data_IF_119083301971
#
_entry.id   IF_119083301971
#
_cell.length_a   1.000
_cell.length_b   1.000
_cell.length_c   1.000
_cell.angle_alpha   90.00
_cell.angle_beta   90.00
_cell.angle_gamma   90.00
#
_symmetry.space_group_name_H-M   'P 1'
#
loop_
_entity.id
_entity.type
_entity.pdbx_description
1 polymer ?
#
# COMPACT_ATOMS: atom_id res chain seq x y z
N UNK A 1 -29.90 9.80 63.34
CA UNK A 1 -29.61 10.40 62.04
C UNK A 1 -28.07 10.13 62.20
N UNK A 2 -27.17 8.88 61.90
CA UNK A 2 -26.24 8.75 61.44
C UNK A 2 -25.55 7.34 61.22
N UNK A 3 -26.61 6.83 60.78
CA UNK A 3 -26.35 5.37 60.46
C UNK A 3 -26.62 5.02 58.82
N UNK A 4 -27.47 6.35 58.07
CA UNK A 4 -27.20 6.05 56.66
C UNK A 4 -26.87 6.47 55.73
N UNK A 5 -25.74 7.64 55.94
CA UNK A 5 -24.45 8.28 55.57
C UNK A 5 -23.63 6.86 55.07
N UNK A 6 -23.06 6.10 56.10
CA UNK A 6 -22.25 5.21 55.69
C UNK A 6 -22.52 3.98 54.44
N UNK A 7 -23.94 3.70 54.61
CA UNK A 7 -24.45 2.56 53.52
C UNK A 7 -24.78 3.10 51.95
N UNK A 8 -24.95 4.59 51.76
CA UNK A 8 -24.54 5.52 50.91
C UNK A 8 -23.16 5.32 50.26
N UNK A 9 -22.15 5.36 51.19
CA UNK A 9 -20.83 5.57 50.07
C UNK A 9 -20.37 4.30 50.04
N UNK A 10 -20.56 3.41 50.78
CA UNK A 10 -20.67 1.86 50.29
C UNK A 10 -20.84 1.31 48.81
N UNK A 11 -22.50 2.15 48.85
CA UNK A 11 -23.09 1.15 47.18
C UNK A 11 -22.40 2.34 46.28
N UNK A 12 -21.68 3.27 46.61
CA UNK A 12 -21.41 4.54 45.36
C UNK A 12 -20.10 3.69 45.37
N UNK A 13 -19.26 3.52 46.30
CA UNK A 13 -17.46 3.04 45.92
C UNK A 13 -17.67 1.49 45.35
N UNK A 14 -18.93 0.55 45.83
CA UNK A 14 -19.11 -1.06 45.05
C UNK A 14 -19.71 -0.59 43.69
N UNK A 15 -20.38 0.52 42.96
CA UNK A 15 -20.68 0.57 41.95
C UNK A 15 -19.79 1.52 41.17
N UNK A 16 -18.82 2.46 41.21
CA UNK A 16 -17.51 2.45 40.55
C UNK A 16 -16.47 2.08 40.27
N UNK A 17 -16.53 0.80 41.72
CA UNK A 17 -15.37 -0.13 40.99
C UNK A 17 -15.54 -1.11 40.36
N UNK A 18 -16.79 -1.96 39.54
CA UNK A 18 -17.73 -2.60 38.99
C UNK A 18 -18.08 -1.73 37.43
N UNK A 19 -17.56 -0.64 37.20
CA UNK A 19 -17.36 0.36 36.24
C UNK A 19 -15.86 0.17 35.19
N UNK A 20 -15.22 0.16 36.49
CA UNK A 20 -13.70 0.20 35.55
C UNK A 20 -13.66 -1.37 35.40
N UNK A 21 -14.72 -2.09 35.12
CA UNK A 21 -13.51 -3.99 34.77
C UNK A 21 -14.59 -4.02 33.44
N UNK A 22 -15.25 -3.42 32.93
CA UNK A 22 -15.63 -3.86 31.39
C UNK A 22 -14.75 -2.83 30.33
N UNK A 23 -13.39 -3.41 30.48
CA UNK A 23 -12.80 -2.91 28.78
C UNK A 23 -13.25 -4.62 28.45
N UNK A 24 -14.06 -4.18 27.33
CA UNK A 24 -14.55 -4.79 26.80
C UNK A 24 -13.18 -5.54 25.93
N UNK A 25 -12.81 -6.24 25.84
CA UNK A 25 -11.80 -7.24 25.08
C UNK A 25 -12.13 -6.87 23.91
N UNK A 26 -11.70 -6.12 23.22
CA UNK A 26 -12.30 -6.04 21.55
C UNK A 26 -12.01 -6.70 20.78
N UNK A 27 -12.81 -8.16 20.42
CA UNK A 27 -12.79 -9.15 19.84
C UNK A 27 -12.00 -8.45 18.22
N UNK A 28 -10.72 -9.33 17.90
CA UNK A 28 -9.75 -9.30 17.25
C UNK A 28 -10.84 -9.17 15.85
N UNK A 29 -10.81 -8.21 14.73
CA UNK A 29 -11.50 -7.83 13.86
C UNK A 29 -10.14 -8.34 12.25
N UNK A 30 -9.13 -9.19 12.46
CA UNK A 30 -8.63 -9.42 11.38
C UNK A 30 -7.74 -10.79 12.06
N UNK A 31 -7.41 -12.22 11.60
CA UNK A 31 -6.08 -12.84 11.08
C UNK A 31 -5.30 -12.62 10.50
N UNK A 32 -3.81 -12.65 10.78
CA UNK A 32 -2.85 -12.28 10.21
C UNK A 32 -2.05 -13.70 9.69
N UNK A 33 -1.81 -14.16 8.34
CA UNK A 33 -1.37 -14.97 7.60
C UNK A 33 0.34 -14.40 7.22
N UNK A 34 1.02 -15.21 7.12
CA UNK A 34 2.99 -15.04 6.96
C UNK A 34 2.92 -15.66 5.84
N UNK A 35 2.94 -14.73 4.51
CA UNK A 35 3.30 -15.08 3.40
C UNK A 35 4.47 -16.16 3.12
N UNK A 36 5.55 -15.55 3.70
CA UNK A 36 7.19 -16.13 3.72
C UNK A 36 7.59 -15.34 2.75
N UNK A 37 8.90 -15.82 2.13
CA UNK A 37 9.81 -15.54 1.36
C UNK A 37 10.24 -16.04 0.21
N UNK A 38 10.84 -15.92 -0.71
CA UNK A 38 11.49 -16.16 -1.61
C UNK A 38 12.90 -17.51 -1.20
N UNK A 39 13.42 -17.70 0.36
CA UNK A 39 14.42 -18.36 0.59
C UNK A 39 15.45 -17.30 1.02
N UNK A 40 15.10 -15.75 1.17
CA UNK A 40 15.83 -14.76 1.97
C UNK A 40 14.82 -14.10 3.02
N UNK A 41 15.57 -13.32 3.79
CA UNK A 41 14.98 -12.80 4.96
C UNK A 41 14.32 -11.76 4.91
N UNK A 42 13.65 -11.03 3.82
CA UNK A 42 12.39 -10.28 4.14
C UNK A 42 11.35 -10.35 2.73
N UNK A 43 10.35 -10.10 2.77
CA UNK A 43 9.02 -9.96 1.81
C UNK A 43 8.38 -8.68 2.00
N UNK A 44 7.81 -7.95 0.27
CA UNK A 44 7.05 -6.69 0.99
C UNK A 44 5.77 -7.40 0.27
N UNK A 45 4.00 -6.85 0.54
CA UNK A 45 3.16 -7.75 -0.03
C UNK A 45 2.87 -5.75 -0.83
N UNK A 46 2.01 -6.17 -1.96
CA UNK A 46 1.77 -4.61 -2.24
C UNK A 46 0.52 -4.65 -2.86
N UNK A 47 0.29 -5.58 -3.58
CA UNK A 47 -1.45 -5.90 -4.26
C UNK A 47 -1.94 -7.17 -3.76
N UNK A 48 -3.55 -6.53 -3.74
CA UNK A 48 -4.04 -7.61 -3.40
C UNK A 48 -5.36 -7.68 -4.38
N UNK A 49 -5.53 -9.22 -4.84
CA UNK A 49 -7.27 -8.79 -5.93
C UNK A 49 -8.30 -9.50 -4.86
N UNK A 50 -9.50 -9.76 -5.92
CA UNK A 50 -10.77 -10.51 -5.39
C UNK A 50 -10.64 -11.90 -4.82
N UNK A 51 -9.68 -12.75 -5.05
CA UNK A 51 -9.56 -13.72 -5.23
C UNK A 51 -8.44 -14.59 -3.82
N UNK A 52 -7.87 -12.91 -3.22
CA UNK A 52 -7.19 -12.84 -1.87
C UNK A 52 -5.32 -13.31 -2.53
N UNK A 53 -5.35 -13.07 -4.06
CA UNK A 53 -3.92 -13.14 -3.95
C UNK A 53 -2.98 -12.05 -3.79
N UNK A 54 -1.71 -12.48 -3.45
CA UNK A 54 -0.49 -11.23 -3.14
C UNK A 54 0.12 -10.90 -4.13
N UNK A 55 0.86 -10.08 -4.66
CA UNK A 55 1.76 -9.87 -5.32
C UNK A 55 2.73 -8.91 -4.50
N UNK A 56 4.03 -8.34 -4.87
CA UNK A 56 4.66 -8.19 -4.02
C UNK A 56 6.68 -8.31 -4.82
N UNK A 57 7.09 -8.22 -3.39
CA UNK A 57 8.69 -8.84 -4.23
C UNK A 57 8.96 -9.28 -2.49
N UNK A 58 10.04 -10.05 -2.58
CA UNK A 58 10.18 -11.11 -1.43
C UNK A 58 11.74 -11.14 -1.77
N UNK A 59 12.92 -11.19 -0.87
CA UNK A 59 14.32 -11.77 -1.29
C UNK A 59 14.85 -13.20 -1.48
N UNK A 60 15.67 -13.51 -2.20
CA UNK A 60 15.72 -14.71 -3.27
C UNK A 60 17.05 -15.66 -2.24
N UNK A 61 17.13 -16.73 -1.76
CA UNK A 61 18.13 -17.41 -1.10
C UNK A 61 19.19 -17.08 -1.82
N UNK A 62 19.50 -16.65 -2.92
CA UNK A 62 20.76 -16.31 -3.79
C UNK A 62 21.31 -14.87 -2.91
N UNK A 63 22.34 -14.68 -2.72
CA UNK A 63 22.51 -13.06 -2.35
C UNK A 63 23.88 -12.93 -2.89
N UNK A 64 24.62 -14.23 -3.91
CA UNK A 64 25.93 -13.74 -4.65
C UNK A 64 26.46 -12.67 -4.76
N UNK A 65 25.69 -11.61 -5.29
CA UNK A 65 25.74 -10.51 -5.95
C UNK A 65 25.44 -9.19 -4.98
N UNK A 66 24.89 -9.19 -3.92
CA UNK A 66 24.15 -8.37 -3.35
C UNK A 66 22.65 -8.95 -2.83
N UNK A 67 21.94 -8.56 -2.15
CA UNK A 67 20.45 -8.71 -1.85
C UNK A 67 19.70 -8.22 -3.41
N UNK A 68 19.30 -9.68 -3.48
CA UNK A 68 18.59 -10.18 -4.87
C UNK A 68 17.12 -10.37 -4.33
N UNK A 69 16.24 -9.91 -5.17
CA UNK A 69 14.59 -9.62 -5.12
C UNK A 69 13.68 -9.72 -5.92
N UNK A 70 12.79 -10.82 -6.00
CA UNK A 70 12.20 -10.78 -7.06
C UNK A 70 11.09 -10.70 -7.06
N UNK A 71 10.12 -10.33 -7.96
CA UNK A 71 8.62 -10.17 -8.09
C UNK A 71 7.81 -11.34 -7.70
N UNK A 72 6.78 -11.71 -6.76
CA UNK A 72 6.14 -12.67 -6.09
C UNK A 72 4.99 -12.72 -6.17
N UNK A 73 4.11 -13.81 -6.61
CA UNK A 73 2.66 -13.83 -6.32
C UNK A 73 2.35 -15.47 -5.65
N UNK A 74 1.22 -15.02 -4.54
CA UNK A 74 1.17 -15.39 -3.58
C UNK A 74 -0.26 -15.97 -3.91
N UNK A 75 -0.55 -17.42 -3.78
CA UNK A 75 -1.92 -17.84 -3.72
C UNK A 75 -2.23 -19.21 -2.81
N UNK A 76 -2.93 -19.31 -2.43
CA UNK A 76 -3.40 -20.72 -1.82
C UNK A 76 -2.47 -21.27 -0.69
N UNK A 77 -1.80 -20.63 -0.21
CA UNK A 77 -0.46 -21.08 0.77
C UNK A 77 0.61 -20.84 0.04
N UNK A 78 0.85 -20.58 -0.94
CA UNK A 78 2.23 -21.28 -2.12
C UNK A 78 2.90 -19.62 -2.22
N UNK A 79 3.79 -18.92 -2.25
CA UNK A 79 4.56 -17.85 -2.64
C UNK A 79 5.30 -18.77 -4.09
N UNK A 80 5.01 -18.24 -5.48
CA UNK A 80 5.69 -18.28 -6.64
C UNK A 80 6.64 -16.87 -7.13
N UNK A 81 7.71 -17.77 -7.14
CA UNK A 81 8.63 -16.31 -8.18
C UNK A 81 8.36 -16.35 -9.14
N UNK A 82 7.96 -14.75 -9.87
CA UNK A 82 7.99 -14.67 -11.01
C UNK A 82 9.36 -13.82 -11.55
N UNK A 83 10.38 -13.95 -11.01
CA UNK A 83 12.00 -14.06 -12.00
C UNK A 83 11.58 -12.27 -12.48
N UNK A 84 12.61 -12.02 -12.96
CA UNK A 84 12.92 -10.59 -13.89
C UNK A 84 13.11 -10.94 -14.98
N UNK A 85 12.65 -9.80 -15.86
CA UNK A 85 13.48 -9.73 -17.31
C UNK A 85 14.72 -10.41 -17.27
N UNK A 86 14.62 -10.87 -18.60
CA UNK A 86 16.31 -12.01 -19.08
C UNK A 86 17.22 -10.98 -18.52
N UNK A 87 18.05 -11.47 -17.58
CA UNK A 87 19.50 -11.19 -17.44
C UNK A 87 19.41 -9.86 -16.33
N UNK A 88 18.16 -9.57 -15.88
CA UNK A 88 18.03 -8.91 -14.53
C UNK A 88 17.88 -9.52 -13.36
N UNK A 89 18.37 -9.00 -12.24
CA UNK A 89 18.32 -9.89 -11.02
C UNK A 89 17.44 -8.98 -10.13
N UNK A 90 16.41 -7.80 -10.28
CA UNK A 90 15.66 -7.60 -9.10
C UNK A 90 14.37 -7.37 -10.34
N UNK A 91 13.51 -7.31 -9.13
CA UNK A 91 11.69 -6.86 -10.20
C UNK A 91 11.07 -6.78 -8.53
N UNK A 92 9.34 -6.14 -9.24
CA UNK A 92 8.87 -5.95 -8.28
C UNK A 92 7.54 -6.28 -8.59
N UNK A 93 6.45 -6.82 -8.32
CA UNK A 93 4.82 -6.43 -8.84
C UNK A 93 4.20 -5.56 -7.62
N UNK A 94 3.22 -4.45 -8.56
CA UNK A 94 2.66 -3.94 -7.96
C UNK A 94 1.10 -4.73 -7.30
N UNK A 95 0.55 -5.26 -8.03
CA UNK A 95 -0.81 -5.99 -8.20
C UNK A 95 -1.15 -6.65 -9.25
N UNK A 96 -2.01 -8.05 -8.55
CA UNK A 96 -2.64 -8.67 -9.75
C UNK A 96 -3.85 -8.39 -10.15
N UNK A 97 -4.25 -8.86 -10.93
CA UNK A 97 -5.73 -8.28 -11.93
C UNK A 97 -6.43 -9.96 -11.32
N UNK A 98 -7.76 -9.61 -11.35
CA UNK A 98 -8.65 -10.55 -11.25
C UNK A 98 -8.51 -11.88 -12.00
N UNK A 99 -7.24 -12.41 -12.76
CA UNK A 99 -7.00 -13.56 -13.51
C UNK A 99 -5.42 -14.01 -13.14
N UNK A 100 -4.89 -13.10 -12.11
CA UNK A 100 -3.40 -13.22 -11.53
C UNK A 100 -2.34 -12.79 -12.24
N UNK A 101 -2.59 -11.84 -13.91
CA UNK A 101 -1.81 -11.05 -14.30
C UNK A 101 -1.06 -9.96 -13.71
N UNK A 102 0.12 -9.86 -13.61
CA UNK A 102 0.53 -8.64 -12.64
C UNK A 102 1.09 -7.33 -12.90
N UNK A 103 1.09 -6.62 -13.39
CA UNK A 103 1.99 -5.16 -13.69
C UNK A 103 3.04 -5.27 -12.41
N UNK A 104 4.78 -5.60 -13.64
CA UNK A 104 5.66 -5.46 -12.07
C UNK A 104 6.95 -4.09 -13.34
N UNK A 105 7.69 -3.77 -12.34
CA UNK A 105 8.81 -3.18 -12.33
C UNK A 105 9.96 -4.04 -12.59
N UNK A 106 11.15 -4.12 -13.25
CA UNK A 106 11.97 -5.22 -13.79
C UNK A 106 13.69 -4.43 -14.32
N UNK A 107 14.31 -4.90 -13.55
CA UNK A 107 15.25 -4.79 -13.89
C UNK A 107 16.25 -5.57 -15.35
N UNK A 108 16.74 -4.91 -16.63
CA UNK A 108 17.73 -6.09 -16.81
C UNK A 108 18.76 -6.20 -16.94
N UNK A 109 19.70 -6.59 -18.11
CA UNK A 109 20.86 -6.91 -18.11
C UNK A 109 22.09 -6.15 -18.58
N UNK A 110 21.78 -4.76 -18.87
CA UNK A 110 21.97 -3.19 -19.50
C UNK A 110 22.04 -2.44 -18.05
N UNK A 111 23.30 -1.65 -18.02
CA UNK A 111 23.51 -0.98 -16.91
C UNK A 111 22.64 0.64 -17.68
N UNK A 112 22.24 1.93 -16.83
CA UNK A 112 21.84 2.56 -17.21
C UNK A 112 22.66 3.02 -18.06
N UNK A 113 22.64 3.48 -18.89
CA UNK A 113 23.53 4.66 -19.88
C UNK A 113 23.86 6.18 -19.06
N UNK A 114 22.50 6.71 -18.52
CA UNK A 114 22.47 8.08 -17.87
C UNK A 114 23.23 8.12 -15.87
N UNK A 115 23.42 6.66 -15.70
CA UNK A 115 23.79 6.16 -14.38
C UNK A 115 22.42 6.42 -13.34
N UNK A 116 21.19 6.20 -14.27
CA UNK A 116 20.22 6.09 -13.02
C UNK A 116 19.64 5.03 -12.35
N UNK A 117 19.21 5.62 -10.87
CA UNK A 117 18.94 3.93 -10.12
C UNK A 117 17.25 3.83 -10.72
N UNK A 118 16.62 3.83 -11.68
CA UNK A 118 15.61 3.58 -11.91
C UNK A 118 14.18 3.33 -11.05
N UNK A 119 14.83 2.30 -10.96
CA UNK A 119 14.03 1.03 -9.94
C UNK A 119 14.25 0.74 -8.40
N UNK A 120 15.09 2.05 -8.28
CA UNK A 120 15.57 1.73 -6.99
C UNK A 120 16.14 1.00 -6.14
N UNK A 121 16.96 0.08 -7.16
CA UNK A 121 17.36 -1.48 -6.36
C UNK A 121 19.01 -1.40 -5.89
N UNK A 122 19.67 -0.05 -6.10
CA UNK A 122 21.30 0.43 -5.55
C UNK A 122 21.86 -0.08 -6.49
N UNK A 123 21.36 -0.21 -8.10
CA UNK A 123 21.95 -1.23 -9.03
C UNK A 123 22.32 -0.67 -10.26
N UNK A 124 22.05 0.42 -10.42
CA UNK A 124 22.10 1.63 -11.70
C UNK A 124 21.97 0.22 -13.13
N UNK A 125 20.95 -0.36 -13.08
CA UNK A 125 20.75 -1.26 -14.48
C UNK A 125 19.37 -0.32 -14.86
N UNK A 126 19.51 -0.36 -15.81
CA UNK A 126 17.68 -0.22 -16.77
C UNK A 126 16.97 -0.66 -16.37
N UNK A 127 15.66 -0.17 -16.14
CA UNK A 127 14.63 -0.77 -15.15
C UNK A 127 13.46 -0.49 -16.49
N UNK A 128 12.67 -1.69 -16.76
CA UNK A 128 11.60 -1.28 -17.28
C UNK A 128 10.32 -1.80 -16.91
N UNK A 129 9.19 -1.55 -17.12
CA UNK A 129 8.01 -1.19 -17.14
C UNK A 129 7.78 -3.27 -17.47
N UNK A 130 6.88 -4.22 -17.01
CA UNK A 130 6.75 -5.47 -17.56
C UNK A 130 4.81 -5.77 -17.30
N UNK A 131 4.77 -6.84 -17.83
CA UNK A 131 3.78 -7.72 -17.30
C UNK A 131 4.39 -9.14 -17.25
N UNK A 132 3.74 -9.69 -16.22
CA UNK A 132 3.64 -10.80 -16.30
C UNK A 132 2.48 -11.98 -16.21
N UNK A 133 2.08 -12.79 -17.64
CA UNK A 133 1.16 -13.55 -17.21
C UNK A 133 1.63 -14.94 -17.80
N UNK A 134 0.74 -15.77 -17.00
CA UNK A 134 0.75 -17.27 -17.08
C UNK A 134 2.60 -17.55 -17.70
N UNK A 135 3.46 -17.33 -16.16
CA UNK A 135 4.66 -17.48 -16.44
C UNK A 135 5.73 -16.77 -16.85
N UNK A 136 5.13 -16.14 -18.02
CA UNK A 136 6.17 -15.48 -19.06
C UNK A 136 6.12 -13.60 -18.64
N UNK A 137 7.42 -13.22 -18.70
CA UNK A 137 7.56 -11.71 -18.51
C UNK A 137 7.80 -11.09 -19.42
N UNK A 138 6.96 -10.13 -19.73
CA UNK A 138 7.09 -9.47 -20.65
C UNK A 138 7.33 -8.47 -20.85
N UNK A 139 8.67 -7.45 -20.71
CA UNK A 139 8.71 -6.02 -21.25
C UNK A 139 8.06 -4.96 -21.98
N UNK A 140 7.88 -4.06 -21.09
CA UNK A 140 6.80 -2.96 -22.21
C UNK A 140 7.78 -1.77 -22.79
N UNK A 141 7.38 -1.11 -23.62
CA UNK A 141 8.20 0.00 -23.96
C UNK A 141 7.84 1.12 -23.39
N UNK A 142 9.42 2.02 -23.57
CA UNK A 142 9.27 3.25 -23.10
C UNK A 142 8.47 4.28 -24.21
N UNK A 143 8.62 5.89 -23.93
CA UNK A 143 8.21 6.96 -24.55
C UNK A 143 9.47 7.35 -25.45
N UNK A 144 10.64 6.60 -25.77
CA UNK A 144 12.28 6.60 -26.28
C UNK A 144 13.25 7.15 -25.09
N UNK A 145 12.91 7.29 -24.26
CA UNK A 145 13.95 6.87 -22.97
C UNK A 145 14.16 5.48 -22.92
N UNK A 146 14.88 5.32 -21.90
CA UNK A 146 16.08 4.36 -21.61
C UNK A 146 15.05 3.58 -20.22
N UNK A 147 14.22 4.16 -19.35
CA UNK A 147 13.56 3.73 -18.41
C UNK A 147 12.08 3.63 -18.47
N UNK A 148 11.57 2.67 -17.65
CA UNK A 148 9.97 2.63 -17.74
C UNK A 148 9.32 1.76 -15.93
N UNK A 149 8.27 2.00 -15.35
CA UNK A 149 8.20 1.35 -14.56
C UNK A 149 6.69 0.99 -14.79
N UNK A 150 6.19 -0.32 -14.28
CA UNK A 150 4.61 -0.45 -14.16
C UNK A 150 3.63 -0.79 -12.71
N UNK A 151 3.24 -0.20 -12.62
CA UNK A 151 2.86 -0.64 -11.05
C UNK A 151 0.91 -0.88 -11.16
N UNK A 152 0.12 -0.60 -11.45
CA UNK A 152 -1.27 -1.18 -11.76
C UNK A 152 -1.55 -1.43 -13.05
N UNK A 153 -2.76 -2.99 -13.09
CA UNK A 153 -3.02 -3.57 -13.87
C UNK A 153 -4.28 -3.49 -13.62
N UNK A 154 -5.54 -3.48 -14.63
CA UNK A 154 -7.00 -3.49 -14.11
C UNK A 154 -7.18 -5.15 -14.81
N UNK A 155 -8.70 -5.28 -14.57
CA UNK A 155 -9.41 -6.44 -15.41
C UNK A 155 -9.07 -6.82 -16.61
N UNK A 156 -9.02 -5.80 -17.44
CA UNK A 156 -9.16 -5.79 -18.97
C UNK A 156 -7.79 -6.12 -19.25
N UNK A 157 -6.34 -6.01 -18.68
CA UNK A 157 -5.19 -6.36 -18.98
C UNK A 157 -4.44 -4.71 -19.26
N UNK A 158 -4.91 -3.48 -19.21
CA UNK A 158 -4.31 -2.71 -19.37
C UNK A 158 -3.53 -2.16 -18.12
N UNK A 159 -2.20 -1.67 -18.30
CA UNK A 159 -1.42 -2.01 -17.88
C UNK A 159 -1.20 0.45 -16.98
N UNK A 160 -0.63 0.18 -15.96
CA UNK A 160 -0.36 2.08 -15.95
C UNK A 160 1.00 1.95 -15.19
N UNK A 161 1.62 3.05 -15.11
CA UNK A 161 3.25 3.56 -14.93
C UNK A 161 3.53 4.78 -15.26
N UNK A 162 4.63 4.94 -15.33
CA UNK A 162 5.38 5.53 -16.12
C UNK A 162 6.62 5.54 -17.06
N UNK A 163 6.39 6.63 -17.78
CA UNK A 163 8.06 5.63 -18.97
C UNK A 163 8.99 7.44 -18.93
N UNK A 164 9.95 6.92 -19.53
CA UNK A 164 10.86 8.07 -20.20
C UNK A 164 10.62 8.64 -21.52
N UNK A 165 10.39 9.70 -21.55
CA UNK A 165 10.45 10.35 -22.80
C UNK A 165 11.72 10.66 -24.05
N UNK A 166 12.84 10.73 -22.77
CA UNK A 166 14.13 11.19 -24.00
C UNK A 166 14.34 12.24 -23.75
N UNK A 167 13.94 13.11 -22.99
CA UNK A 167 13.97 14.43 -23.38
C UNK A 167 14.96 14.56 -21.83
N UNK A 168 16.38 14.81 -21.60
CA UNK A 168 16.99 15.57 -21.02
C UNK A 168 16.39 16.59 -19.46
N UNK A 169 16.45 16.68 -18.82
CA UNK A 169 15.97 18.10 -17.64
C UNK A 169 16.92 18.35 -16.77
N UNK A 170 17.49 18.97 -16.82
CA UNK A 170 17.83 19.39 -15.45
C UNK A 170 18.04 19.61 -14.24
N UNK A 171 16.60 19.81 -13.95
CA UNK A 171 16.16 20.30 -13.20
C UNK A 171 15.90 18.57 -12.09
N UNK A 172 15.60 17.67 -12.70
CA UNK A 172 15.67 16.46 -12.19
C UNK A 172 16.70 16.40 -11.37
N UNK A 173 17.84 16.76 -11.29
CA UNK A 173 19.00 16.83 -10.46
C UNK A 173 19.17 17.18 -9.21
N UNK A 174 18.14 18.07 -8.58
CA UNK A 174 18.44 19.33 -7.57
C UNK A 174 17.83 18.16 -6.62
N UNK A 175 18.44 16.89 -6.22
CA UNK A 175 18.17 16.41 -4.81
C UNK A 175 19.66 15.35 -4.53
N UNK A 176 20.64 16.03 -5.04
CA UNK A 176 21.60 15.68 -4.22
C UNK A 176 22.24 14.42 -4.49
N UNK A 177 21.69 13.28 -5.75
CA UNK A 177 21.65 12.07 -5.91
C UNK A 177 21.42 12.39 -7.67
N UNK A 178 21.87 12.20 -8.95
CA UNK A 178 21.06 12.03 -10.07
C UNK A 178 20.07 10.87 -9.98
N UNK A 179 19.43 10.53 -9.13
CA UNK A 179 18.53 9.58 -9.48
C UNK A 179 17.18 9.78 -11.14
N UNK A 180 17.36 10.53 -11.39
CA UNK A 180 16.77 11.12 -12.67
C UNK A 180 17.14 12.25 -13.11
N UNK A 181 17.29 11.80 -14.80
CA UNK A 181 17.94 13.09 -16.06
C UNK A 181 17.12 12.94 -17.00
N UNK A 182 16.50 12.17 -16.79
CA UNK A 182 15.39 12.36 -18.22
C UNK A 182 13.89 12.21 -18.32
N UNK A 183 13.15 13.42 -18.15
CA UNK A 183 11.70 13.47 -17.90
C UNK A 183 11.17 12.12 -18.25
N UNK A 184 10.35 11.62 -17.54
CA UNK A 184 8.64 10.86 -17.66
C UNK A 184 8.03 10.95 -17.40
N UNK A 185 6.67 10.54 -18.37
CA UNK A 185 5.05 10.73 -17.94
C UNK A 185 4.48 9.79 -17.38
N UNK A 186 3.61 9.55 -17.21
CA UNK A 186 2.37 9.14 -16.94
C UNK A 186 2.35 7.95 -18.29
N UNK A 187 1.82 6.98 -18.43
CA UNK A 187 1.57 6.07 -19.62
C UNK A 187 0.45 4.83 -18.98
N UNK A 188 -0.32 4.51 -20.02
CA UNK A 188 -0.94 3.43 -19.77
C UNK A 188 -0.68 2.76 -21.35
N UNK A 189 -0.67 1.29 -20.94
CA UNK A 189 -0.27 0.10 -21.68
C UNK A 189 -1.40 -0.18 -22.20
N UNK A 190 -1.79 -1.08 -23.50
CA UNK A 190 -3.01 -1.59 -23.40
C UNK A 190 -2.86 -3.37 -23.79
N UNK A 191 -3.78 -3.87 -23.57
CA UNK A 191 -3.38 -5.56 -23.48
C UNK A 191 -2.24 -6.26 -24.30
N UNK A 192 -2.32 -5.59 -25.60
CA UNK A 192 -1.51 -6.04 -26.55
C UNK A 192 -0.33 -5.43 -26.72
N UNK A 193 0.45 -4.37 -25.63
CA UNK A 193 1.32 -3.24 -25.44
C UNK A 193 1.42 -2.59 -25.64
N UNK A 194 0.61 -1.68 -26.08
CA UNK A 194 0.76 -0.37 -27.30
C UNK A 194 0.73 0.59 -26.19
N UNK A 195 1.42 1.54 -25.98
CA UNK A 195 1.94 2.40 -25.08
C UNK A 195 0.98 3.65 -25.16
N UNK A 196 0.32 4.54 -24.27
CA UNK A 196 -0.11 5.47 -24.72
C UNK A 196 0.48 6.77 -23.55
N UNK A 197 0.45 7.44 -24.20
CA UNK A 197 1.21 8.76 -22.97
C UNK A 197 0.28 9.49 -21.94
N UNK A 198 0.13 9.85 -20.96
CA UNK A 198 -0.95 10.74 -20.17
C UNK A 198 -0.29 11.85 -19.82
N UNK A 199 -0.55 12.68 -20.68
CA UNK A 199 0.42 14.04 -20.48
C UNK A 199 0.27 14.54 -19.13
N UNK A 200 1.37 15.07 -18.52
CA UNK A 200 1.08 16.00 -17.31
C UNK A 200 -0.18 17.38 -17.29
N UNK A 201 -0.27 17.79 -16.40
CA UNK A 201 -0.89 19.32 -16.86
C UNK A 201 -0.22 20.21 -16.68
N UNK A 202 -0.83 20.97 -17.42
CA UNK A 202 -0.16 22.37 -18.08
C UNK A 202 0.55 23.25 -16.87
N UNK A 203 2.05 22.89 -17.38
CA UNK A 203 2.81 24.02 -16.99
C UNK A 203 4.10 22.66 -16.71
N UNK A 204 3.52 21.90 -16.24
CA UNK A 204 4.39 20.96 -15.43
C UNK A 204 4.85 19.70 -16.63
N UNK A 205 6.12 19.02 -16.23
CA UNK A 205 6.98 18.52 -17.29
C UNK A 205 6.98 17.18 -16.96
N UNK A 206 6.82 16.48 -15.70
CA UNK A 206 6.63 14.90 -15.51
C UNK A 206 5.26 14.44 -15.06
N UNK A 207 5.25 13.19 -14.70
CA UNK A 207 3.49 12.62 -14.55
C UNK A 207 3.80 11.15 -14.18
N UNK A 208 3.22 10.67 -13.26
CA UNK A 208 3.50 9.52 -12.55
C UNK A 208 1.98 9.10 -12.73
N UNK A 209 1.47 7.92 -12.74
CA UNK A 209 0.48 6.91 -13.01
C UNK A 209 0.72 5.68 -11.92
N UNK A 210 -0.38 5.55 -10.75
CA UNK A 210 0.13 4.67 -10.05
C UNK A 210 -1.61 3.30 -10.05
N UNK A 211 -2.62 4.14 -10.22
CA UNK A 211 -3.99 3.56 -9.84
C UNK A 211 -4.75 3.31 -11.14
N UNK A 212 -5.07 2.14 -11.92
CA UNK A 212 -6.23 2.16 -12.99
C UNK A 212 -7.40 1.14 -12.57
N UNK A 213 -9.02 2.10 -13.02
CA UNK A 213 -9.59 0.76 -12.66
C UNK A 213 -10.30 0.53 -14.19
N UNK A 214 -11.51 -0.31 -13.70
CA UNK A 214 -11.78 -1.52 -14.90
C UNK A 214 -12.37 -0.15 -16.01
N UNK A 215 -12.91 1.28 -15.56
CA UNK A 215 -13.20 1.98 -16.62
C UNK A 215 -12.20 2.66 -17.51
N UNK A 216 -11.15 2.27 -17.44
CA UNK A 216 -9.76 2.91 -17.62
C UNK A 216 -9.27 4.23 -17.55
N UNK A 217 -10.20 4.26 -16.23
CA UNK A 217 -9.73 5.62 -15.61
C UNK A 217 -8.33 5.75 -15.08
N UNK A 218 -7.02 6.11 -14.78
CA UNK A 218 -5.83 6.10 -14.28
C UNK A 218 -5.82 7.51 -13.29
N UNK A 219 -5.29 7.03 -12.23
CA UNK A 219 -4.88 7.61 -10.93
C UNK A 219 -2.98 8.05 -10.72
N UNK A 220 -2.91 9.21 -10.61
CA UNK A 220 -1.56 9.44 -10.06
C UNK A 220 -0.84 11.05 -9.96
N UNK A 221 -0.19 11.43 -10.14
CA UNK A 221 0.62 12.88 -9.88
C UNK A 221 1.36 13.51 -10.98
N UNK A 222 1.29 14.53 -11.06
CA UNK A 222 2.08 15.69 -12.18
C UNK A 222 2.71 16.60 -11.56
N UNK A 223 3.87 17.36 -12.06
CA UNK A 223 4.63 18.15 -11.84
C UNK A 223 6.10 18.53 -12.29
N UNK A 224 6.18 19.33 -11.52
CA UNK A 224 7.96 19.39 -12.22
C UNK A 224 9.09 18.55 -11.66
N UNK A 225 10.07 18.20 -12.63
CA UNK A 225 10.88 16.91 -12.10
C UNK A 225 11.57 17.34 -10.81
N UNK A 226 12.07 18.62 -10.70
CA UNK A 226 12.59 18.80 -9.05
C UNK A 226 11.67 18.95 -7.67
N UNK A 227 10.74 18.32 -8.23
CA UNK A 227 9.38 18.37 -7.44
C UNK A 227 9.02 16.53 -6.82
N UNK A 228 9.45 15.96 -8.17
CA UNK A 228 8.61 14.65 -7.84
C UNK A 228 9.86 13.88 -8.07
N UNK A 229 10.87 14.03 -8.22
CA UNK A 229 12.03 12.98 -8.40
C UNK A 229 12.32 12.87 -6.64
N UNK A 230 11.96 12.03 -5.65
CA UNK A 230 12.81 11.83 -4.77
C UNK A 230 11.97 10.88 -4.00
N UNK A 231 12.37 9.70 -3.14
CA UNK A 231 11.90 8.97 -2.42
C UNK A 231 12.33 10.16 -0.69
N UNK A 232 11.52 9.59 0.25
CA UNK A 232 10.48 8.35 0.18
C UNK A 232 9.11 8.78 -0.21
N UNK A 233 9.08 10.04 -0.66
CA UNK A 233 7.55 10.54 -1.10
C UNK A 233 7.94 11.76 -1.97
N UNK A 234 7.18 11.22 -3.62
CA UNK A 234 7.84 12.44 -4.52
C UNK A 234 6.40 13.60 -3.55
N UNK A 235 7.32 15.11 -3.59
CA UNK A 235 6.62 16.15 -3.40
C UNK A 235 5.76 16.19 -4.79
N UNK A 236 5.02 15.63 -5.49
CA UNK A 236 4.53 15.92 -6.61
C UNK A 236 3.58 17.12 -6.20
N UNK A 237 3.04 17.84 -6.64
CA UNK A 237 2.72 19.98 -6.70
C UNK A 237 0.84 19.32 -6.57
N UNK A 238 0.37 18.13 -8.12
CA UNK A 238 -0.88 18.15 -8.44
C UNK A 238 -1.40 16.60 -8.01
N UNK A 239 -1.74 15.78 -7.72
CA UNK A 239 -3.27 14.89 -7.99
C UNK A 239 -3.99 14.83 -9.32
N UNK A 240 -3.81 13.70 -10.06
CA UNK A 240 -4.07 13.96 -11.33
C UNK A 240 -5.22 12.68 -11.20
N UNK A 241 -6.20 12.98 -11.92
CA UNK A 241 -6.98 12.11 -12.76
C UNK A 241 -7.46 12.11 -14.58
N UNK A 242 -6.67 10.93 -15.08
CA UNK A 242 -6.50 10.81 -16.26
C UNK A 242 -7.27 10.19 -16.73
N UNK A 243 -8.66 10.42 -17.48
CA UNK A 243 -10.04 9.76 -18.32
C UNK A 243 -9.55 9.06 -19.08
N UNK A 244 -10.56 7.65 -19.53
CA UNK A 244 -10.29 6.72 -20.57
C UNK A 244 -9.60 7.57 -21.74
N UNK A 245 -9.90 8.58 -22.27
CA UNK A 245 -9.10 9.31 -23.52
C UNK A 245 -8.20 10.11 -23.53
N UNK A 246 -7.46 9.80 -22.20
CA UNK A 246 -6.38 10.90 -21.92
C UNK A 246 -6.52 11.74 -21.12
N UNK A 247 -7.80 12.24 -21.18
CA UNK A 247 -7.79 14.13 -20.67
C UNK A 247 -7.67 14.25 -18.67
N UNK A 248 -6.62 15.07 -18.75
CA UNK A 248 -6.14 15.10 -17.43
C UNK A 248 -7.36 16.25 -16.93
N UNK A 249 -7.54 15.50 -15.12
CA UNK A 249 -8.35 16.48 -14.40
C UNK A 249 -7.54 16.74 -13.28
N UNK A 250 -6.95 17.72 -12.64
CA UNK A 250 -6.39 18.15 -11.45
C UNK A 250 -7.58 18.13 -10.81
N UNK A 251 -7.32 17.14 -9.53
CA UNK A 251 -8.08 17.06 -8.45
C UNK A 251 -8.10 17.97 -7.22
N UNK A 252 -6.75 18.91 -6.82
CA UNK A 252 -6.69 20.04 -6.39
C UNK A 252 -5.59 19.23 -5.21
N UNK A 253 -5.93 19.66 -3.96
CA UNK A 253 -5.27 19.36 -2.85
C UNK A 253 -6.02 20.07 -1.15
N UNK A 254 -5.95 19.45 0.08
CA UNK A 254 -6.68 20.16 1.09
C UNK A 254 -6.04 21.63 0.85
N UNK A 255 -7.23 21.85 1.21
CA UNK A 255 -7.04 23.72 1.50
C UNK A 255 -5.75 24.47 0.89
N UNK A 256 -6.21 24.14 -0.90
CA UNK A 256 -5.23 24.86 -1.60
C UNK A 256 -3.69 24.53 -1.52
N UNK A 257 -3.35 23.95 -1.00
CA UNK A 257 -1.55 23.69 -0.45
C UNK A 257 -0.12 23.71 -1.36
N UNK A 258 -1.11 22.84 -3.01
CA UNK A 258 -0.34 22.51 -3.74
C UNK A 258 -0.08 21.01 -3.68
N UNK A 259 0.45 20.64 -2.52
CA UNK A 259 1.01 19.26 -2.40
C UNK A 259 -0.23 18.15 -1.97
N UNK A 260 -0.08 17.28 -3.70
CA UNK A 260 -1.44 16.12 -3.29
C UNK A 260 -1.03 15.24 -4.20
N UNK A 261 -1.33 13.79 -3.93
CA UNK A 261 -0.90 12.62 -4.93
C UNK A 261 -2.73 11.70 -4.91
N UNK A 262 -2.82 11.46 -5.87
CA UNK A 262 -3.70 10.09 -6.17
C UNK A 262 -3.21 8.79 -5.94
N UNK A 263 -3.31 8.22 -5.06
CA UNK A 263 -2.70 6.91 -5.14
C UNK A 263 -3.20 5.89 -5.39
N UNK A 264 -4.51 5.63 -5.93
CA UNK A 264 -5.13 4.48 -6.04
C UNK A 264 -6.82 5.27 -6.27
N UNK A 265 -7.49 4.34 -7.23
CA UNK A 265 -8.53 4.43 -7.86
C UNK A 265 -9.44 3.09 -8.03
N UNK A 266 -10.95 3.61 -7.13
CA UNK A 266 -11.94 1.77 -7.51
C UNK A 266 -12.41 2.11 -8.54
N UNK A 267 -13.38 0.88 -8.54
CA UNK A 267 -14.43 0.89 -10.24
C UNK A 267 -15.53 1.69 -9.61
N UNK A 268 -15.77 2.50 -8.47
CA UNK A 268 -16.97 3.82 -8.57
C UNK A 268 -16.14 5.13 -8.71
N UNK A 269 -15.02 4.78 -9.15
CA UNK A 269 -14.01 6.61 -9.60
C UNK A 269 -13.90 7.16 -8.35
N UNK A 270 -14.17 6.29 -6.89
CA UNK A 270 -13.52 6.87 -5.58
C UNK A 270 -12.01 7.13 -5.93
N UNK A 271 -11.52 8.04 -5.89
CA UNK A 271 -9.93 8.16 -5.35
C UNK A 271 -9.30 8.03 -3.65
N UNK A 272 -8.24 7.77 -3.46
CA UNK A 272 -7.91 7.94 -2.86
C UNK A 272 -6.29 8.11 -2.70
N UNK A 273 -5.71 9.09 -1.64
CA UNK A 273 -4.06 9.85 -1.82
C UNK A 273 -3.91 10.38 -0.76
N UNK A 274 -2.55 10.80 -0.99
CA UNK A 274 -2.34 11.95 0.35
C UNK A 274 -2.33 13.32 0.19
N UNK A 275 -2.72 14.13 0.75
CA UNK A 275 -2.36 15.63 0.85
C UNK A 275 -1.65 16.54 1.88
N UNK A 276 -0.97 17.37 1.76
CA UNK A 276 -0.82 18.19 3.12
C UNK A 276 -1.68 18.95 3.18
N UNK A 277 -1.73 19.08 4.67
CA UNK A 277 -2.90 19.47 5.55
C UNK A 277 -2.73 20.73 5.71
N UNK A 278 -3.69 21.93 5.62
CA UNK A 278 -3.11 23.38 6.50
C UNK A 278 -3.53 23.19 7.70
N UNK A 279 -4.27 22.11 8.31
CA UNK A 279 -4.66 22.16 9.51
C UNK A 279 -3.72 22.24 10.55
N UNK A 280 -2.27 21.67 10.42
CA UNK A 280 -0.88 21.40 11.04
C UNK A 280 0.15 20.61 10.53
N UNK A 281 0.26 21.04 9.21
CA UNK A 281 0.70 20.95 8.23
C UNK A 281 1.84 19.51 8.05
N UNK A 282 0.95 18.88 8.05
CA UNK A 282 1.28 16.79 8.05
C UNK A 282 0.56 16.72 7.00
N UNK A 283 0.72 15.35 6.26
CA UNK A 283 0.36 14.68 5.25
C UNK A 283 -0.50 14.01 5.51
N UNK A 284 -1.85 14.33 5.51
CA UNK A 284 -3.03 13.27 5.52
C UNK A 284 -3.69 12.38 4.38
N UNK A 285 -4.42 11.60 4.71
CA UNK A 285 -5.32 10.88 3.75
C UNK A 285 -6.31 11.34 3.16
N UNK A 286 -6.61 11.49 1.83
CA UNK A 286 -7.81 11.94 1.38
C UNK A 286 -8.69 10.99 0.75
N UNK A 287 -9.62 11.35 0.59
CA UNK A 287 -11.00 10.81 -0.27
C UNK A 287 -11.70 11.81 -1.13
N UNK A 288 -11.31 11.91 -2.37
CA UNK A 288 -12.03 12.42 -3.37
C UNK A 288 -13.08 11.52 -4.31
N UNK A 289 -14.42 12.36 -4.66
CA UNK A 289 -15.63 11.91 -5.65
C UNK A 289 -15.70 13.03 -5.81
N UNK A 290 -16.47 12.62 -7.14
CA UNK A 290 -17.02 13.63 -8.03
C UNK A 290 -18.09 15.00 -7.55
N UNK A 291 -18.61 14.03 -6.50
CA UNK A 291 -19.63 14.95 -6.17
C UNK A 291 -19.12 15.67 -4.85
N UNK A 292 -17.92 15.37 -4.14
CA UNK A 292 -17.81 16.44 -3.12
C UNK A 292 -16.26 16.80 -3.18
N UNK A 293 -15.87 16.75 -4.47
CA UNK A 293 -14.32 17.06 -4.39
C UNK A 293 -13.46 16.39 -3.30
N UNK A 294 -12.16 16.99 -3.29
CA UNK A 294 -11.02 16.24 -2.16
C UNK A 294 -11.63 16.24 -0.53
N UNK A 295 -11.73 15.43 0.29
CA UNK A 295 -12.25 15.21 1.46
C UNK A 295 -11.17 14.63 2.31
N UNK A 296 -10.24 15.37 3.71
CA UNK A 296 -9.87 14.91 4.46
C UNK A 296 -10.46 13.93 4.91
N UNK A 297 -10.04 12.87 5.36
CA UNK A 297 -9.67 11.54 5.78
C UNK A 297 -8.78 11.48 7.35
N UNK A 298 -8.27 12.29 7.64
CA UNK A 298 -7.33 12.37 9.16
C UNK A 298 -6.05 11.66 8.82
N UNK A 299 -4.98 12.34 9.27
CA UNK A 299 -4.16 11.65 9.81
C UNK A 299 -4.26 10.93 11.30
N UNK A 300 -3.51 10.28 11.38
CA UNK A 300 -3.12 9.14 12.86
C UNK A 300 -2.31 10.30 13.97
N UNK A 301 -2.83 9.78 14.67
CA UNK A 301 -2.48 11.00 16.31
C UNK A 301 -1.46 10.63 16.36
N UNK A 302 -0.41 12.06 15.99
CA UNK A 302 0.74 12.08 16.74
C UNK A 302 2.07 11.44 15.98
N UNK A 303 1.13 11.34 14.26
CA UNK A 303 2.08 11.06 13.46
C UNK A 303 2.80 12.19 12.73
N UNK A 304 3.85 12.37 11.95
CA UNK A 304 4.70 13.14 11.38
C UNK A 304 3.92 12.99 9.57
N UNK A 305 3.52 11.74 8.98
CA UNK A 305 2.94 11.48 8.19
C UNK A 305 2.03 10.81 8.00
N UNK A 306 0.90 10.66 7.39
CA UNK A 306 -0.13 9.75 7.28
C UNK A 306 -0.49 9.39 5.97
N UNK A 307 0.11 8.33 4.99
CA UNK A 307 0.00 8.19 4.07
C UNK A 307 -0.97 6.76 3.49
N UNK A 308 -1.15 7.18 2.37
CA UNK A 308 -2.41 6.52 1.40
C UNK A 308 -0.93 6.03 0.57
N UNK A 309 -0.23 4.78 0.33
CA UNK A 309 0.54 4.42 -0.84
C UNK A 309 -0.02 3.85 -1.87
N UNK A 310 0.71 4.09 -2.97
CA UNK A 310 0.40 3.45 -4.16
C UNK A 310 -0.28 2.13 -4.29
N UNK A 311 -1.34 1.97 -5.35
CA UNK A 311 -1.96 0.86 -6.55
C UNK A 311 -3.37 0.55 -5.84
N UNK A 312 -3.47 -0.02 -4.62
CA UNK A 312 -4.73 -0.59 -4.60
C UNK A 312 -4.94 -0.48 -2.99
N UNK A 313 -5.24 0.24 -2.53
CA UNK A 313 -5.51 1.41 -1.19
C UNK A 313 -6.88 0.91 -0.93
N UNK A 314 -8.08 1.46 -2.01
CA UNK A 314 -9.19 1.68 -2.04
C UNK A 314 -9.85 0.68 -2.07
N UNK A 315 -10.76 -0.28 -1.62
CA UNK A 315 -11.89 -1.02 -2.14
C UNK A 315 -13.20 -0.05 -2.54
N UNK A 316 -13.82 -1.15 -3.55
CA UNK A 316 -15.35 -0.61 -3.97
C UNK A 316 -16.04 -0.58 -2.48
N UNK A 317 -16.26 -0.74 -1.41
CA UNK A 317 -17.03 -0.43 -0.33
C UNK A 317 -16.36 0.58 0.80
N UNK A 318 -15.41 1.78 -0.22
CA UNK A 318 -14.72 2.82 0.27
C UNK A 318 -14.07 2.69 1.50
N UNK A 319 -13.38 1.21 1.73
CA UNK A 319 -11.87 1.29 2.87
C UNK A 319 -10.72 1.73 2.44
N UNK A 320 -10.42 2.64 2.94
CA UNK A 320 -9.07 2.84 2.80
C UNK A 320 -7.71 2.37 3.35
N UNK A 321 -7.06 1.87 3.15
CA UNK A 321 -5.52 1.39 3.99
C UNK A 321 -4.51 1.99 3.62
N UNK A 322 -2.99 2.21 4.72
CA UNK A 322 -2.24 2.93 4.69
C UNK A 322 -1.38 2.75 5.56
N UNK A 323 -0.40 3.44 6.01
CA UNK A 323 0.66 3.45 6.90
C UNK A 323 0.80 4.90 7.83
N UNK A 324 1.44 4.99 8.78
CA UNK A 324 1.40 6.13 9.43
C UNK A 324 2.82 6.41 10.46
N UNK A 325 4.00 7.62 9.77
CA UNK A 325 4.99 7.37 10.23
C UNK A 325 5.01 8.43 11.47
N UNK A 326 5.90 7.74 12.66
CA UNK A 326 5.81 9.27 14.20
C UNK A 326 7.31 9.79 13.59
N UNK A 327 7.40 10.66 14.51
CA UNK A 327 8.83 11.14 14.63
C UNK A 327 10.03 10.33 14.65
N UNK A 328 9.78 9.39 14.76
CA UNK A 328 11.10 8.52 15.02
C UNK A 328 11.53 7.90 13.71
N UNK A 329 10.75 7.93 12.49
CA UNK A 329 10.29 7.02 11.41
C UNK A 329 10.03 5.82 11.73
N UNK A 330 9.48 5.21 12.90
CA UNK A 330 8.59 4.13 12.48
C UNK A 330 7.41 3.86 12.26
N UNK A 331 6.76 2.83 11.41
CA UNK A 331 5.63 2.67 10.22
C UNK A 331 4.81 1.89 11.16
N UNK A 332 3.51 1.85 11.07
CA UNK A 332 2.58 1.92 11.51
C UNK A 332 1.15 1.46 10.87
N UNK A 333 0.85 0.32 9.96
CA UNK A 333 -0.03 -0.06 9.39
C UNK A 333 -1.48 0.74 9.55
N UNK A 334 -2.35 1.21 9.15
CA UNK A 334 -3.34 1.62 9.37
C UNK A 334 -4.57 1.33 8.44
N UNK A 335 -5.81 1.42 8.88
CA UNK A 335 -7.13 1.57 8.44
C UNK A 335 -8.23 2.39 8.36
N UNK A 336 -8.57 3.16 7.39
CA UNK A 336 -9.80 4.10 7.87
C UNK A 336 -10.86 3.79 8.62
N UNK A 337 -11.61 4.18 8.99
CA UNK A 337 -13.07 3.58 9.42
C UNK A 337 -13.88 4.69 9.72
N UNK A 338 -14.75 4.81 9.54
CA UNK A 338 -15.61 6.12 9.88
C UNK A 338 -15.06 7.49 9.50
N UNK A 339 -13.97 7.62 8.68
CA UNK A 339 -12.93 8.99 8.52
C UNK A 339 -11.95 9.26 9.71
N UNK A 340 -11.69 8.23 9.93
CA UNK A 340 -10.63 7.83 11.57
C UNK A 340 -9.78 6.89 11.12
N UNK A 341 -8.43 7.59 10.90
CA UNK A 341 -7.62 6.40 11.06
C UNK A 341 -7.32 5.19 12.39
N UNK A 342 -7.61 4.59 12.07
CA UNK A 342 -6.99 3.21 12.92
C UNK A 342 -5.93 2.23 12.80
N UNK A 343 -5.40 2.13 14.10
CA UNK A 343 -4.03 1.36 14.27
C UNK A 343 -4.33 -0.67 14.17
N UNK A 344 -3.97 -0.89 12.73
CA UNK A 344 -4.30 -1.85 12.32
C UNK A 344 -3.58 -3.31 13.71
N UNK A 345 -3.06 -2.80 13.78
CA UNK A 345 -2.20 -3.65 15.34
C UNK A 345 -2.95 -4.09 16.60
N UNK A 346 -4.30 -2.75 16.76
CA UNK A 346 -5.16 -3.29 17.47
C UNK A 346 -6.48 -3.74 17.07
N UNK A 347 -6.01 -4.44 15.89
CA UNK A 347 -7.28 -4.77 15.26
C UNK A 347 -7.13 -6.16 15.03
N UNK A 348 -5.85 -6.96 15.57
CA UNK A 348 -5.28 -8.02 15.57
C UNK A 348 -5.59 -8.86 17.09
N UNK A 349 -5.20 -10.54 17.20
CA UNK A 349 -5.43 -10.89 18.26
C UNK A 349 -4.19 -10.52 19.37
N UNK A 350 -4.27 -10.30 20.42
CA UNK A 350 -3.68 -10.40 21.62
C UNK A 350 -2.55 -10.71 22.00
N UNK A 351 -1.30 -9.99 21.97
CA UNK A 351 -0.06 -11.28 21.70
C UNK A 351 0.33 -11.97 20.59
N UNK A 352 -0.59 -11.32 19.61
CA UNK A 352 0.41 -11.68 18.35
C UNK A 352 2.01 -11.34 18.14
N UNK A 353 2.80 -12.22 17.17
CA UNK A 353 3.60 -12.10 16.76
C UNK A 353 3.85 -11.08 16.24
N UNK A 354 3.11 -10.27 15.29
CA UNK A 354 3.45 -9.41 14.29
C UNK A 354 2.96 -8.05 14.56
N UNK A 355 4.38 -7.29 14.41
CA UNK A 355 4.13 -5.95 14.05
C UNK A 355 3.56 -5.52 13.36
N UNK A 356 2.51 -4.81 12.72
CA UNK A 356 2.30 -4.37 10.83
C UNK A 356 2.66 -2.98 10.60
N UNK A 357 3.88 -2.96 9.89
CA UNK A 357 3.81 -1.61 9.47
C UNK A 357 3.17 -1.05 8.84
N UNK A 358 2.78 -1.33 7.12
CA UNK A 358 2.12 -1.08 6.56
C UNK A 358 0.82 -1.73 5.65
N UNK A 359 -0.24 -1.59 5.98
CA UNK A 359 -1.05 -1.80 4.83
C UNK A 359 -1.30 -1.08 3.36
N UNK A 360 -0.37 -2.03 2.66
CA UNK A 360 -0.49 -1.12 1.32
C UNK A 360 -1.30 -1.51 -0.03
N UNK A 361 -2.20 -2.53 0.49
CA UNK A 361 -3.87 -3.17 -0.70
C UNK A 361 -4.67 -3.43 0.32
N UNK A 362 -6.03 -3.16 -0.49
CA UNK A 362 -7.53 -3.77 0.29
C UNK A 362 -8.32 -4.36 -0.93
N UNK A 363 -8.81 -5.77 -0.72
CA UNK A 363 -10.01 -6.37 -1.40
C UNK A 363 -11.49 -5.79 -1.03
N UNK A 364 -12.19 -6.29 -1.91
CA UNK A 364 -13.62 -6.00 -1.63
C UNK A 364 -14.42 -6.88 -0.39
N UNK A 365 -13.38 -7.77 -0.19
CA UNK A 365 -13.79 -8.92 1.19
C UNK A 365 -13.34 -7.72 2.52
N UNK A 366 -12.72 -7.15 2.37
CA UNK A 366 -11.74 -6.57 3.27
C UNK A 366 -10.39 -7.32 3.55
N UNK A 367 -9.87 -8.31 3.30
CA UNK A 367 -9.09 -8.34 3.11
C UNK A 367 -7.31 -7.41 2.61
N UNK A 368 -6.31 -7.42 3.98
CA UNK A 368 -5.45 -6.63 3.71
C UNK A 368 -4.11 -7.17 3.25
N UNK A 369 -3.26 -6.80 2.19
CA UNK A 369 -2.54 -6.92 2.14
C UNK A 369 -0.88 -5.83 2.49
N UNK A 370 0.10 -6.37 3.15
CA UNK A 370 0.90 -5.62 3.40
C UNK A 370 2.18 -5.63 4.22
N UNK A 371 3.34 -5.06 4.42
CA UNK A 371 4.35 -5.84 5.47
C UNK A 371 4.55 -5.29 6.85
N UNK A 372 5.06 -5.94 7.60
CA UNK A 372 5.21 -6.19 9.05
C UNK A 372 6.76 -7.31 10.03
N UNK A 373 6.70 -6.62 10.52
CA UNK A 373 7.42 -7.03 11.69
C UNK A 373 7.10 -9.00 12.05
N UNK A 374 7.72 -10.32 12.05
CA UNK A 374 7.32 -11.52 12.78
C UNK A 374 9.70 -11.36 13.00
N UNK A 375 9.19 -12.16 14.16
CA UNK A 375 10.17 -13.02 14.89
C UNK A 375 11.72 -11.93 14.46
N UNK A 376 11.29 -10.84 14.29
CA UNK A 376 12.39 -9.61 13.99
C UNK A 376 13.01 -9.32 12.42
N UNK A 377 11.76 -10.42 11.81
CA UNK A 377 12.07 -10.08 10.26
C UNK A 377 11.09 -9.40 9.56
N UNK A 378 11.29 -8.82 8.55
CA UNK A 378 10.25 -8.05 7.49
C UNK A 378 9.54 -9.25 6.66
N UNK A 379 8.21 -9.49 6.79
CA UNK A 379 7.35 -10.41 5.90
C UNK A 379 6.81 -9.44 5.30
N UNK A 380 6.15 -10.02 4.11
CA UNK A 380 4.68 -10.26 3.68
C UNK A 380 3.72 -10.73 4.69
N UNK A 381 2.48 -9.85 4.90
CA UNK A 381 1.42 -10.52 5.49
C UNK A 381 -0.06 -10.09 4.63
N UNK A 382 -1.18 -11.13 4.78
CA UNK A 382 -2.66 -11.45 4.25
C UNK A 382 -3.63 -11.11 5.90
N UNK A 383 -3.84 -9.53 6.04
CA UNK A 383 -5.08 -9.59 7.08
C UNK A 383 -6.21 -9.93 6.72
N UNK A 384 -6.91 -10.98 6.81
CA UNK A 384 -8.17 -11.77 6.60
C UNK A 384 -9.01 -11.24 7.72
N UNK A 385 -10.50 -10.59 7.46
CA UNK A 385 -11.03 -10.38 8.34
C UNK A 385 -11.56 -11.79 8.95
N UNK A 386 -11.90 -11.32 10.31
CA UNK A 386 -12.32 -12.16 11.48
C UNK A 386 -13.52 -12.84 11.16
N UNK A 387 -14.12 -14.07 11.04
CA UNK A 387 -15.81 -14.30 10.91
C UNK A 387 -16.55 -14.34 12.16
N UNK A 388 -17.45 -13.37 11.80
CA UNK A 388 -18.47 -13.09 12.94
C UNK A 388 -18.99 -14.40 13.54
N UNK A 389 -18.60 -14.84 14.89
CA UNK A 389 -18.83 -16.12 15.59
C UNK A 389 -17.39 -16.99 16.03
N UNK A 390 -16.53 -17.12 15.54
CA UNK A 390 -15.30 -17.38 15.97
C UNK A 390 -14.73 -17.44 17.10
N UNK A 391 -15.56 -16.87 18.26
CA UNK A 391 -15.21 -16.70 19.66
C UNK A 391 -15.22 -17.94 20.20
N UNK A 392 -13.73 -18.80 20.21
CA UNK A 392 -13.83 -20.19 20.46
C UNK A 392 -14.13 -20.45 22.06
N UNK A 393 -15.25 -21.45 22.41
CA UNK A 393 -15.16 -21.62 23.60
C UNK A 393 -14.51 -22.23 24.26
N UNK A 394 -13.37 -22.07 24.30
CA UNK A 394 -11.66 -22.45 24.66
C UNK A 394 -11.37 -22.32 26.27
N UNK A 395 -12.44 -22.00 26.88
CA UNK A 395 -12.32 -21.05 28.55
C UNK A 395 -12.84 -21.45 29.53
N UNK A 396 -13.92 -22.58 29.14
CA UNK A 396 -14.93 -22.99 30.55
C UNK A 396 -15.25 -24.55 30.61
N UNK A 397 -14.47 -25.18 30.86
CA UNK A 397 -13.94 -26.26 31.67
C UNK A 397 -12.49 -26.62 32.58
N UNK A 398 -12.85 -25.71 33.26
CA UNK A 398 -11.64 -26.03 34.60
C UNK A 398 -13.05 -25.58 36.28
N UNK A 399 -12.81 -26.57 36.66
CA UNK A 399 -12.95 -26.95 38.40
C UNK A 399 -14.72 -27.17 38.57
N UNK A 400 -15.49 -27.95 38.88
CA UNK A 400 -15.86 -28.55 39.78
C UNK A 400 -15.23 -30.11 40.12
N UNK A 401 -15.03 -29.91 40.50
CA UNK A 401 -14.47 -31.61 41.49
C UNK A 401 -15.23 -31.49 42.69
N UNK A 402 -16.83 -32.00 42.88
CA UNK A 402 -16.99 -32.28 44.50
C UNK A 402 -16.23 -33.72 45.05
N UNK A 403 -16.57 -33.49 46.60
CA UNK A 403 -15.76 -34.06 47.28
C UNK A 403 -16.52 -35.67 47.26
N UNK A 404 -15.57 -36.23 47.11
CA UNK A 404 -16.12 -37.93 47.50
C UNK A 404 -16.59 -38.29 49.00
N UNK A 405 -17.89 -38.57 48.93
CA UNK A 405 -18.16 -39.45 50.06
C UNK A 405 -17.62 -40.60 49.91
N UNK A 406 -17.18 -40.89 51.61
CA UNK A 406 -16.92 -42.51 52.03
C UNK A 406 -18.15 -42.84 52.20
N UNK A 407 -18.45 -44.18 52.07
CA UNK A 407 -18.93 -45.58 53.04
C UNK A 407 -18.42 -46.36 52.52
N UNK A 408 -17.89 -47.28 53.96
CA UNK A 408 -17.73 -48.35 54.44
C UNK A 408 -17.69 -49.59 53.44
#
# INVERSE_FOLDING_TARGET
MKTNWLKTILNLVAASSLLAALAVAQTPSYTVTDLGTLGGTYSYGYGINDAGWVSGGAATADQTGGVSQTAFLWFHGHMIDLGALPGGVNSEAGGPNGVGESAVLSETSRTDPNGEDFCEFGTHRQCLGAIWRNGVMTALPTLGGVNGAAFGINNSGEVVGFAENGVYDATCLTGGTPFQTIRFEAVKWDPNGAIHELAPLPGDTVAFGFGINDSGQVVGASGLCSNTAIPPFPSAPHAVRWDRDGSATDLGSLGNTGNSIASTINNRGEIAGSSLSPKDGTMHGFLWTKLTGMVDIGAFPGAVATVVPCCYTINNSSQVVGFAIDGTGNMRAIVWRHKAPVDLNTLIPPGSPWFLQTACSINDAGEIAGQGLIDGEIHAFLATPAKAGSASLAGAVQGVTGPAAGSQ
#
